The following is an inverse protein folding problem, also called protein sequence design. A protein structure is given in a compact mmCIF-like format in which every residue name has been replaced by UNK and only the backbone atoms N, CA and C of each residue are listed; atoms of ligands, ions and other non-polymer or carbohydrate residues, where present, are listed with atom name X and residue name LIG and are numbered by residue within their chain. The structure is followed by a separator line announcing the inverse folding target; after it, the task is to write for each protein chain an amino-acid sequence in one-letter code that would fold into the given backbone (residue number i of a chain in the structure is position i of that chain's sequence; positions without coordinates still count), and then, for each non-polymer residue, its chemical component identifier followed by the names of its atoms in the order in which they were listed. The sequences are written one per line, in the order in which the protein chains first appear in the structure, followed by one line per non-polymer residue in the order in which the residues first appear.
data_IF_115535628690
#
_entry.id   IF_115535628690
#
_cell.length_a   1.000
_cell.length_b   1.000
_cell.length_c   1.000
_cell.angle_alpha   90.00
_cell.angle_beta   90.00
_cell.angle_gamma   90.00
#
_symmetry.space_group_name_H-M   'P 1'
#
loop_
_entity.id
_entity.type
_entity.pdbx_description
1 polymer ?
#
# COMPACT_ATOMS: atom_id res chain seq x y z
N UNK A 1 -22.66 0.62 -16.85
CA UNK A 1 -21.69 -0.36 -16.28
C UNK A 1 -20.24 0.35 -16.63
N UNK A 2 -19.40 0.79 -15.79
CA UNK A 2 -18.22 1.31 -16.01
C UNK A 2 -17.23 1.01 -15.72
N UNK A 3 -16.22 0.60 -17.65
CA UNK A 3 -14.96 -0.14 -17.15
C UNK A 3 -13.80 -0.23 -16.39
N UNK A 4 -13.79 -1.36 -15.39
CA UNK A 4 -12.77 -1.02 -14.56
C UNK A 4 -11.37 -0.97 -15.21
N UNK A 5 -11.22 0.59 -15.91
CA UNK A 5 -9.64 1.05 -16.56
C UNK A 5 -8.93 0.92 -15.05
N UNK A 6 -7.85 0.21 -15.20
CA UNK A 6 -6.74 0.60 -14.11
C UNK A 6 -6.18 1.89 -15.10
N UNK A 7 -6.63 3.34 -14.59
CA UNK A 7 -6.15 4.10 -14.83
C UNK A 7 -4.74 4.65 -14.61
N UNK A 8 -3.79 5.30 -16.02
CA UNK A 8 -2.45 5.62 -15.90
C UNK A 8 -2.81 7.26 -15.86
N UNK A 9 -3.39 7.91 -14.73
CA UNK A 9 -3.27 9.26 -14.53
C UNK A 9 -1.72 9.41 -14.44
N UNK A 10 -1.70 10.44 -14.93
CA UNK A 10 -0.34 11.43 -14.60
C UNK A 10 0.02 11.69 -13.32
N UNK A 11 -1.17 12.38 -12.86
CA UNK A 11 -1.84 12.92 -11.47
C UNK A 11 -1.22 11.95 -10.17
N UNK A 12 -1.69 11.05 -10.79
CA UNK A 12 -1.69 9.30 -9.82
C UNK A 12 0.22 8.97 -9.32
N UNK A 13 0.93 9.21 -10.86
CA UNK A 13 2.35 8.90 -11.33
C UNK A 13 3.10 9.93 -10.21
N UNK A 14 2.72 10.86 -10.44
CA UNK A 14 3.26 12.24 -9.99
C UNK A 14 3.57 12.46 -8.03
N UNK A 15 2.01 12.14 -7.95
CA UNK A 15 1.99 12.04 -6.28
C UNK A 15 2.48 10.30 -5.84
N UNK A 16 2.46 9.50 -6.38
CA UNK A 16 2.91 7.89 -6.17
C UNK A 16 4.77 8.71 -6.25
N UNK A 17 5.36 9.41 -7.43
CA UNK A 17 6.68 9.64 -7.07
C UNK A 17 7.49 10.22 -5.67
N UNK A 18 6.37 11.57 -5.83
CA UNK A 18 6.83 12.16 -4.20
C UNK A 18 6.41 11.70 -2.88
N UNK A 19 5.46 10.90 -2.76
CA UNK A 19 4.79 9.86 -1.71
C UNK A 19 6.71 8.88 -1.69
N UNK A 20 6.85 8.08 -2.75
CA UNK A 20 8.12 7.26 -2.59
C UNK A 20 9.46 7.84 -1.65
N UNK A 21 9.26 9.11 -2.72
CA UNK A 21 10.66 9.84 -1.88
C UNK A 21 10.66 10.24 -1.05
N UNK A 22 9.75 10.67 -0.77
CA UNK A 22 9.53 11.29 0.88
C UNK A 22 9.99 10.37 1.88
N UNK A 23 9.07 9.07 1.92
CA UNK A 23 9.43 8.22 2.61
C UNK A 23 10.65 7.49 2.72
N UNK A 24 11.25 7.44 1.68
CA UNK A 24 12.90 6.85 1.29
C UNK A 24 13.60 8.13 1.99
N UNK A 25 13.67 9.63 1.73
CA UNK A 25 14.16 10.11 1.87
C UNK A 25 13.87 10.35 4.24
N UNK A 26 12.73 9.67 4.55
CA UNK A 26 12.45 9.60 5.81
C UNK A 26 13.11 8.67 6.48
N UNK A 27 13.87 7.66 5.82
CA UNK A 27 14.39 6.29 5.76
C UNK A 27 13.65 5.53 5.60
N UNK A 28 12.35 5.17 5.16
CA UNK A 28 11.36 4.09 4.98
C UNK A 28 12.04 3.52 3.55
N UNK A 29 12.03 2.28 3.52
CA UNK A 29 12.41 1.45 2.67
C UNK A 29 10.59 1.31 1.88
N UNK A 30 10.55 1.31 0.65
CA UNK A 30 9.26 0.85 -0.11
C UNK A 30 9.87 0.10 -1.19
N UNK A 31 8.27 -0.46 -1.99
CA UNK A 31 8.17 -1.76 -2.37
C UNK A 31 7.00 -1.11 -3.54
N UNK A 32 7.77 -0.78 -5.00
CA UNK A 32 6.69 -0.20 -5.72
C UNK A 32 6.10 -1.35 -6.70
N UNK A 33 4.98 -2.06 -6.18
CA UNK A 33 4.36 -3.25 -7.21
C UNK A 33 3.49 -2.75 -8.59
N UNK A 34 3.87 -1.55 -8.68
CA UNK A 34 3.06 -1.25 -10.13
C UNK A 34 1.82 -0.65 -10.02
N UNK A 35 1.03 -0.30 -11.84
CA UNK A 35 -0.44 -0.20 -11.85
C UNK A 35 -0.61 -1.64 -11.46
N UNK A 36 -1.75 -1.43 -10.15
CA UNK A 36 -2.52 -2.81 -9.87
C UNK A 36 -3.88 -2.29 -9.23
N UNK A 37 -4.38 -3.73 -8.54
CA UNK A 37 -5.69 -3.27 -7.74
C UNK A 37 -5.46 -3.30 -6.32
N UNK A 38 -6.45 -2.42 -6.32
CA UNK A 38 -6.17 -2.10 -4.69
C UNK A 38 -5.84 -3.44 -3.66
N UNK A 39 -6.63 -4.36 -3.82
CA UNK A 39 -6.79 -5.71 -3.62
C UNK A 39 -5.12 -6.73 -3.14
N UNK A 40 -4.56 -6.03 -4.71
CA UNK A 40 -2.57 -6.36 -4.61
C UNK A 40 -2.15 -5.83 -3.63
N UNK A 41 -2.51 -4.17 -3.43
CA UNK A 41 -2.09 -3.52 -2.29
C UNK A 41 -2.05 -4.22 -0.95
N UNK A 42 -3.03 -4.90 -0.66
CA UNK A 42 -3.85 -5.57 0.65
C UNK A 42 -2.66 -6.69 0.94
N UNK A 43 -3.01 -7.50 -0.42
CA UNK A 43 -2.26 -8.66 -0.09
C UNK A 43 -0.68 -8.76 -0.16
N UNK A 44 -0.01 -7.44 -0.97
CA UNK A 44 1.34 -7.19 -0.47
C UNK A 44 1.65 -6.68 1.18
N UNK A 45 1.02 -6.00 1.76
CA UNK A 45 1.05 -4.98 2.82
C UNK A 45 0.86 -6.43 3.97
N UNK A 46 0.31 -7.49 3.42
CA UNK A 46 -0.08 -8.67 4.52
C UNK A 46 1.28 -9.51 4.31
N UNK A 47 2.40 -9.37 3.59
CA UNK A 47 3.27 -10.07 3.67
C UNK A 47 4.48 -9.48 5.33
N UNK A 48 4.93 -10.84 5.57
CA UNK A 48 6.39 -10.40 6.73
C UNK A 48 6.98 -9.35 6.88
N UNK A 49 7.22 -8.08 7.39
CA UNK A 49 8.04 -7.35 7.07
C UNK A 49 7.60 -5.87 7.14
N UNK A 50 6.40 -6.28 6.28
CA UNK A 50 5.57 -5.18 5.84
C UNK A 50 5.39 -4.43 7.30
N UNK A 51 5.28 -2.67 7.05
CA UNK A 51 4.90 -1.91 8.01
C UNK A 51 3.41 -1.26 7.21
N UNK A 52 2.98 -1.52 5.79
CA UNK A 52 1.66 -1.08 5.62
C UNK A 52 2.19 -1.02 3.86
N UNK A 53 0.63 -0.11 3.45
CA UNK A 53 0.44 -0.15 1.81
C UNK A 53 -0.28 1.00 1.57
N UNK A 54 0.32 1.71 0.61
CA UNK A 54 -0.61 2.85 0.02
C UNK A 54 -0.97 2.47 -1.28
N UNK A 55 -1.76 3.24 -1.72
CA UNK A 55 -2.85 2.98 -3.21
C UNK A 55 -2.69 4.58 -3.59
N UNK A 56 -2.54 5.14 -4.43
CA UNK A 56 -2.74 6.10 -5.05
C UNK A 56 -3.40 6.49 -6.14
N UNK A 57 -4.89 6.39 -6.13
CA UNK A 57 -6.20 6.26 -6.73
C UNK A 57 -7.21 7.53 -6.17
N UNK A 58 -7.84 7.52 -7.05
CA UNK A 58 -9.28 8.36 -7.28
C UNK A 58 -10.50 7.53 -6.82
N UNK A 59 -10.37 5.89 -7.26
CA UNK A 59 -11.63 5.02 -7.44
C UNK A 59 -12.38 5.06 -8.30
N UNK A 60 -13.77 5.42 -8.23
CA UNK A 60 -14.30 6.08 -9.08
C UNK A 60 -14.76 7.74 -9.66
N UNK A 61 -13.78 8.54 -8.67
CA UNK A 61 -14.30 10.11 -8.91
C UNK A 61 -13.52 10.43 -10.48
N UNK A 62 -13.95 11.37 -10.61
CA UNK A 62 -13.33 12.03 -11.91
C UNK A 62 -11.74 12.44 -12.01
N UNK A 63 -10.85 12.90 -13.00
CA UNK A 63 -9.78 12.61 -13.62
C UNK A 63 -9.26 13.64 -12.99
N UNK A 64 -9.73 14.53 -12.36
CA UNK A 64 -8.97 15.79 -11.43
C UNK A 64 -9.39 15.51 -10.28
N UNK A 65 -9.68 14.30 -9.25
CA UNK A 65 -9.42 14.01 -7.93
C UNK A 65 -8.39 12.50 -7.85
N UNK A 66 -7.65 12.87 -6.90
CA UNK A 66 -7.01 12.03 -6.45
C UNK A 66 -7.03 11.54 -4.86
N UNK A 67 -6.62 11.02 -4.38
CA UNK A 67 -6.31 9.96 -3.38
C UNK A 67 -5.41 8.53 -3.12
N UNK A 68 -5.70 8.83 -1.24
CA UNK A 68 -4.41 7.46 -0.80
C UNK A 68 -5.58 6.87 0.27
N UNK A 69 -5.40 5.82 -0.49
CA UNK A 69 -5.90 4.61 0.78
C UNK A 69 -4.55 3.73 1.23
N UNK A 70 -4.77 3.94 2.92
CA UNK A 70 -3.74 3.40 3.68
C UNK A 70 -4.20 2.32 4.29
N UNK A 71 -2.99 1.47 4.85
CA UNK A 71 -3.73 -0.15 5.06
C UNK A 71 -1.87 -0.09 5.62
N UNK A 72 -2.57 -0.58 7.25
CA UNK A 72 -1.03 -1.61 8.10
C UNK A 72 -0.65 -2.65 7.72
N UNK A 73 -0.09 -2.75 8.67
CA UNK A 73 1.05 -4.21 8.77
C UNK A 73 -0.29 -5.10 8.52
N UNK A 74 0.04 -6.28 8.01
CA UNK A 74 -1.20 -7.37 8.03
C UNK A 74 -2.38 -7.16 7.21
N UNK A 75 -2.12 -6.23 6.58
CA UNK A 75 -3.66 -5.75 5.98
C UNK A 75 -4.68 -4.78 6.99
N UNK A 76 -4.00 -4.70 7.93
CA UNK A 76 -5.40 -4.13 9.01
C UNK A 76 -5.46 -2.54 7.94
N UNK A 77 -7.35 -2.21 8.45
CA UNK A 77 -7.62 -1.14 7.95
C UNK A 77 -7.02 -0.29 8.69
N UNK A 78 -6.94 0.76 8.19
CA UNK A 78 -6.93 2.52 8.71
C UNK A 78 -7.98 3.27 8.60
N UNK A 79 -8.84 3.36 10.05
CA UNK A 79 -10.13 4.03 10.56
C UNK A 79 -9.65 5.26 11.38
N UNK A 80 -10.48 6.22 11.24
CA UNK A 80 -10.64 7.43 12.41
C UNK A 80 -9.88 6.96 13.77
N UNK A 81 -10.34 5.96 14.34
CA UNK A 81 -9.75 5.52 15.37
C UNK A 81 -8.53 4.38 15.76
N UNK A 82 -8.31 4.39 14.14
CA UNK A 82 -6.84 3.43 14.05
C UNK A 82 -5.94 3.92 13.63
N UNK A 83 -5.85 5.07 13.10
CA UNK A 83 -4.70 6.13 12.66
C UNK A 83 -5.12 7.34 11.63
N UNK A 84 -6.15 7.54 11.75
CA UNK A 84 -6.59 8.68 11.00
C UNK A 84 -6.46 9.71 11.34
N UNK A 85 -6.95 9.96 12.53
CA UNK A 85 -7.12 11.07 13.43
C UNK A 85 -5.55 11.31 14.13
N UNK A 86 -4.50 10.23 13.95
CA UNK A 86 -3.20 10.88 14.37
C UNK A 86 -2.48 11.79 13.34
N UNK A 87 -2.79 10.33 12.34
CA UNK A 87 -2.45 11.63 11.03
C UNK A 87 -2.53 13.04 10.89
N UNK A 88 -3.73 13.09 11.27
CA UNK A 88 -4.62 14.67 10.96
C UNK A 88 -3.75 15.67 12.12
N UNK A 89 -3.49 14.61 13.06
CA UNK A 89 -3.36 16.05 14.68
C UNK A 89 -1.37 15.70 13.84
N UNK A 90 -0.87 15.41 13.40
CA UNK A 90 0.45 15.59 12.73
C UNK A 90 1.07 15.93 12.07
N UNK A 91 -0.25 15.98 11.07
CA UNK A 91 -0.27 16.93 9.75
C UNK A 91 -0.79 18.56 10.00
N UNK A 92 -1.41 18.63 11.53
CA UNK A 92 -2.11 20.10 11.85
C UNK A 92 -0.86 20.13 12.60
N UNK A 93 -0.16 19.86 13.37
CA UNK A 93 1.23 20.33 14.22
C UNK A 93 1.73 20.82 13.20
N UNK A 94 2.02 20.74 11.80
CA UNK A 94 2.92 21.67 11.22
C UNK A 94 3.85 20.92 10.93
N UNK A 95 4.93 22.05 9.86
CA UNK A 95 5.98 20.81 8.83
C UNK A 95 6.96 19.71 10.05
N UNK A 96 7.13 18.52 9.56
CA UNK A 96 8.04 17.55 10.04
C UNK A 96 9.15 18.12 10.19
N UNK A 97 9.99 17.26 10.78
CA UNK A 97 11.45 18.10 10.97
C UNK A 97 11.95 17.15 9.45
N UNK A 98 13.06 17.96 8.70
CA UNK A 98 13.76 18.02 7.89
C UNK A 98 14.05 16.00 7.86
N UNK A 99 14.42 15.13 7.00
CA UNK A 99 14.99 13.75 7.08
C UNK A 99 16.73 14.21 7.39
N UNK A 100 17.08 13.23 8.57
CA UNK A 100 18.55 12.86 8.33
C UNK A 100 18.99 12.34 7.42
N UNK A 101 20.43 13.13 7.23
CA UNK A 101 20.99 12.66 5.86
C UNK A 101 21.87 11.57 5.90
N UNK A 102 21.60 10.97 7.09
CA UNK A 102 22.70 9.57 7.53
C UNK A 102 21.93 8.09 7.07
N UNK A 103 20.51 8.20 6.61
CA UNK A 103 20.61 6.84 6.39
C UNK A 103 18.90 6.68 5.71
N UNK A 104 18.90 7.13 4.17
CA UNK A 104 18.19 6.95 3.16
C UNK A 104 17.46 5.51 2.91
N UNK A 105 16.21 5.51 2.58
CA UNK A 105 15.46 4.53 2.40
C UNK A 105 15.77 3.54 1.02
N UNK A 106 15.29 2.87 0.62
CA UNK A 106 15.53 2.51 -0.69
C UNK A 106 13.98 2.05 -1.24
N UNK A 107 14.03 2.29 -2.65
CA UNK A 107 13.22 1.69 -3.42
C UNK A 107 13.10 1.08 -4.66
N UNK A 108 12.56 0.12 -4.65
CA UNK A 108 12.69 -1.31 -4.91
C UNK A 108 11.38 -1.77 -5.84
N UNK A 109 11.05 -1.39 -7.15
CA UNK A 109 10.40 -2.70 -8.39
C UNK A 109 10.40 -4.38 -7.82
N UNK A 110 8.57 -4.28 -7.42
CA UNK A 110 8.65 -6.04 -7.22
C UNK A 110 7.55 -5.97 -8.27
N UNK A 111 7.27 -7.46 -8.76
CA UNK A 111 6.13 -7.92 -9.34
C UNK A 111 5.43 -8.46 -8.50
N UNK A 112 4.07 -8.48 -8.27
CA UNK A 112 2.91 -9.31 -7.28
C UNK A 112 2.26 -10.41 -7.63
N UNK A 113 1.81 -10.39 -9.10
CA UNK A 113 0.53 -10.45 -9.64
C UNK A 113 0.48 -12.01 -9.49
N UNK A 114 1.67 -12.77 -9.90
CA UNK A 114 1.98 -14.43 -9.79
C UNK A 114 1.53 -14.56 -8.51
N UNK A 115 2.01 -14.17 -7.53
CA UNK A 115 1.99 -14.49 -5.83
C UNK A 115 0.43 -14.39 -5.79
N UNK A 116 -0.19 -13.53 -6.28
CA UNK A 116 -1.50 -12.75 -5.80
C UNK A 116 -2.72 -13.74 -6.48
N UNK A 117 -2.59 -13.89 -8.01
CA UNK A 117 -3.16 -15.06 -8.62
C UNK A 117 -3.30 -16.09 -8.47
N UNK A 118 -1.81 -16.93 -7.48
CA UNK A 118 -1.74 -18.28 -7.03
C UNK A 118 -2.88 -18.32 -5.63
N UNK A 119 -2.71 -16.85 -4.78
CA UNK A 119 -3.15 -17.25 -3.63
C UNK A 119 -4.79 -17.16 -3.65
N UNK A 120 -5.48 -16.69 -4.89
CA UNK A 120 -6.75 -16.47 -5.18
C UNK A 120 -7.11 -17.77 -5.76
N UNK A 121 -5.98 -18.39 -6.37
CA UNK A 121 -6.60 -19.53 -6.66
C UNK A 121 -6.55 -20.75 -6.01
N UNK A 122 -5.53 -20.52 -4.66
CA UNK A 122 -5.91 -21.63 -3.82
C UNK A 122 -6.69 -21.27 -2.52
N UNK A 123 -7.77 -20.20 -2.98
CA UNK A 123 -9.43 -20.06 -2.44
C UNK A 123 -10.16 -21.02 -3.10
N UNK A 124 -10.25 -22.83 -2.50
CA UNK A 124 -11.33 -23.18 -3.01
C UNK A 124 -12.25 -22.97 -2.50
N UNK A 125 -13.68 -22.60 -3.32
CA UNK A 125 -14.78 -22.64 -2.69
C UNK A 125 -15.21 -24.09 -2.35
N UNK A 126 -15.36 -24.34 -0.99
CA UNK A 126 -16.45 -25.44 -0.61
C UNK A 126 -15.35 -26.45 0.09
N UNK A 127 -14.47 -26.24 1.01
CA UNK A 127 -13.94 -27.49 2.12
C UNK A 127 -13.26 -26.57 2.87
N UNK A 128 -14.11 -26.95 4.39
CA UNK A 128 -13.98 -26.73 5.60
C UNK A 128 -12.51 -26.39 6.01
N UNK A 129 -11.58 -25.32 6.60
CA UNK A 129 -10.30 -24.78 6.84
C UNK A 129 -9.70 -26.19 7.52
N UNK A 130 -9.17 -27.27 7.43
CA UNK A 130 -8.04 -28.26 8.15
C UNK A 130 -6.97 -27.38 8.33
N UNK A 131 -6.54 -26.65 9.16
CA UNK A 131 -5.66 -25.98 10.30
C UNK A 131 -4.24 -26.37 9.49
N UNK A 132 -3.83 -25.52 8.68
CA UNK A 132 -2.18 -25.41 8.28
C UNK A 132 -1.43 -25.03 9.34
N UNK A 133 -0.11 -25.54 9.16
CA UNK A 133 0.87 -25.59 10.51
C UNK A 133 1.57 -24.03 9.72
N UNK A 134 1.35 -23.37 11.19
CA UNK A 134 2.55 -21.81 10.97
C UNK A 134 3.42 -21.70 10.27
N UNK A 135 3.73 -21.07 9.40
CA UNK A 135 5.14 -21.15 8.73
C UNK A 135 5.54 -19.65 9.50
N UNK A 136 6.73 -20.39 10.28
CA UNK A 136 7.89 -19.37 10.60
C UNK A 136 8.57 -18.54 9.87
N UNK A 137 8.48 -17.28 9.88
CA UNK A 137 9.05 -16.34 8.96
C UNK A 137 10.69 -16.59 9.60
N UNK A 138 11.64 -17.22 8.46
CA UNK A 138 13.26 -17.05 8.49
C UNK A 138 13.27 -15.08 8.73
#
# INVERSE_FOLDING_TARGET
MDSYLLRPAVVSLKEKGLFVRRANDAGVDTLDIGLCGTEMVYFAAARCGMGGGIMVTASHNPMDYNGMKLVREEARPVSSNTGLRDIEALVASGPLSEPSPQKRGTDTQVGVMEDYAAKVLSCRVGRSQTSAPGRQCR
#
